data_IF_944698604838
#
_entry.id   IF_944698604838
#
_cell.length_a   1.000
_cell.length_b   1.000
_cell.length_c   1.000
_cell.angle_alpha   90.00
_cell.angle_beta   90.00
_cell.angle_gamma   90.00
#
_symmetry.space_group_name_H-M   'P 1'
#
loop_
_entity.id
_entity.type
_entity.pdbx_description
1 polymer ?
#
# COMPACT_ATOMS: atom_id res chain seq x y z
N UNK A 1 44.60 10.00 16.88
CA UNK A 1 44.35 8.93 15.62
C UNK A 1 42.81 8.79 15.26
N UNK A 2 42.51 9.48 13.89
CA UNK A 2 41.52 9.76 12.99
C UNK A 2 41.29 8.19 12.74
N UNK A 3 40.10 7.62 12.98
CA UNK A 3 40.18 5.96 12.73
C UNK A 3 38.54 5.91 12.33
N UNK A 4 38.41 5.58 10.93
CA UNK A 4 36.91 5.41 10.14
C UNK A 4 35.95 4.18 11.00
N UNK A 5 36.78 2.96 11.76
CA UNK A 5 36.17 2.08 12.18
C UNK A 5 35.93 2.11 13.95
N UNK A 6 35.79 3.51 14.44
CA UNK A 6 35.12 3.70 16.09
C UNK A 6 33.37 3.28 15.34
N UNK A 7 33.26 2.83 17.31
CA UNK A 7 32.25 2.72 17.65
C UNK A 7 31.32 3.80 17.28
N UNK A 8 32.07 5.35 17.35
CA UNK A 8 31.25 6.23 17.02
C UNK A 8 30.68 6.46 15.55
N UNK A 9 31.46 5.95 14.70
CA UNK A 9 31.54 5.94 13.12
C UNK A 9 30.60 5.11 12.79
N UNK A 10 30.55 3.89 13.12
CA UNK A 10 29.67 3.03 12.53
C UNK A 10 27.66 3.66 13.26
N UNK A 11 27.74 3.92 14.61
CA UNK A 11 26.62 4.70 15.43
C UNK A 11 26.38 5.94 14.82
N UNK A 12 26.83 6.41 14.09
CA UNK A 12 26.43 8.36 13.02
C UNK A 12 26.30 7.54 11.72
N UNK A 13 27.19 6.63 10.73
CA UNK A 13 26.68 5.74 9.96
C UNK A 13 25.54 5.26 10.32
N UNK A 14 25.06 4.07 10.71
CA UNK A 14 23.54 3.31 10.90
C UNK A 14 22.15 4.78 11.32
N UNK A 15 22.74 5.18 12.21
CA UNK A 15 21.23 6.73 12.02
C UNK A 15 21.20 7.29 11.14
N UNK A 16 22.48 7.74 10.36
CA UNK A 16 22.60 8.36 8.54
C UNK A 16 21.55 7.80 7.76
N UNK A 17 21.19 6.51 8.16
CA UNK A 17 21.11 5.32 6.97
C UNK A 17 19.71 5.54 7.54
N UNK A 18 18.98 4.96 8.97
CA UNK A 18 17.71 5.35 9.73
C UNK A 18 17.42 6.42 8.90
N UNK A 19 17.63 7.66 9.09
CA UNK A 19 17.37 8.78 9.00
C UNK A 19 17.00 9.31 7.55
N UNK A 20 17.85 8.46 6.73
CA UNK A 20 17.23 8.37 5.31
C UNK A 20 16.40 7.69 4.93
N UNK A 21 16.13 6.76 5.39
CA UNK A 21 15.13 5.50 5.10
C UNK A 21 13.98 6.59 5.98
N UNK A 22 13.50 7.47 7.09
CA UNK A 22 12.41 7.84 7.29
C UNK A 22 12.28 9.67 6.63
N UNK A 23 13.02 9.95 5.97
CA UNK A 23 13.30 11.08 5.39
C UNK A 23 12.87 10.77 3.81
N UNK A 24 12.89 9.24 3.82
CA UNK A 24 12.49 8.62 2.29
C UNK A 24 10.95 8.31 2.03
N UNK A 25 10.34 7.76 3.41
CA UNK A 25 8.92 7.20 3.57
C UNK A 25 8.22 8.76 3.71
N UNK A 26 8.75 9.56 4.89
CA UNK A 26 8.17 10.56 4.38
C UNK A 26 7.83 11.54 2.96
N UNK A 27 8.71 11.40 2.11
CA UNK A 27 8.62 11.74 0.43
C UNK A 27 7.68 10.76 0.16
N UNK A 28 7.12 9.89 0.66
CA UNK A 28 6.52 9.44 -0.40
C UNK A 28 4.85 9.73 0.04
N UNK A 29 4.76 10.21 1.32
CA UNK A 29 3.79 10.69 2.31
C UNK A 29 3.51 12.15 1.76
N UNK A 30 3.82 12.84 1.11
CA UNK A 30 3.95 14.78 0.59
C UNK A 30 3.16 14.66 0.07
N UNK A 31 1.78 15.53 0.45
CA UNK A 31 0.58 15.78 0.04
C UNK A 31 1.03 17.32 -1.08
N UNK A 32 1.34 16.74 -2.41
CA UNK A 32 1.60 17.69 -3.09
C UNK A 32 0.68 19.24 -3.41
N UNK A 33 -0.42 19.25 -2.92
CA UNK A 33 -1.19 19.83 -3.74
C UNK A 33 -1.21 20.54 -2.07
N UNK A 34 -0.38 20.51 -1.24
CA UNK A 34 -0.56 21.26 0.44
C UNK A 34 0.57 21.91 0.05
N UNK A 35 0.82 22.92 0.19
CA UNK A 35 1.88 23.76 -0.02
C UNK A 35 2.78 23.98 1.96
N UNK A 36 1.89 23.53 2.86
CA UNK A 36 2.49 23.58 3.90
C UNK A 36 3.27 22.32 4.13
N UNK A 37 2.64 21.00 3.04
CA UNK A 37 2.76 19.65 3.57
C UNK A 37 4.23 19.80 2.56
N UNK A 38 4.31 19.49 1.68
CA UNK A 38 5.58 20.36 0.92
C UNK A 38 6.79 20.90 1.27
N UNK A 39 6.15 22.45 2.16
CA UNK A 39 7.50 23.05 2.67
C UNK A 39 8.21 22.19 3.84
N UNK A 40 7.27 21.49 4.99
CA UNK A 40 7.78 20.66 5.96
C UNK A 40 8.81 19.60 5.28
N UNK A 41 8.31 19.02 4.26
CA UNK A 41 8.94 17.79 3.66
C UNK A 41 9.88 18.05 3.27
N UNK A 42 10.46 19.53 2.30
CA UNK A 42 11.52 20.23 1.85
C UNK A 42 12.31 20.85 3.02
N UNK A 43 11.89 21.58 4.11
CA UNK A 43 12.94 21.71 5.64
C UNK A 43 13.52 20.51 6.17
N UNK A 44 12.84 19.13 6.01
CA UNK A 44 13.67 17.72 6.66
C UNK A 44 14.76 17.69 5.47
N UNK A 45 14.29 17.42 4.48
CA UNK A 45 15.06 16.95 3.00
C UNK A 45 16.34 18.23 2.86
N UNK A 46 16.37 19.31 2.67
CA UNK A 46 17.39 20.49 3.32
C UNK A 46 18.63 20.14 4.47
N UNK A 47 17.55 19.52 5.85
CA UNK A 47 18.44 19.39 6.66
C UNK A 47 19.19 18.19 7.09
N UNK A 48 18.60 17.31 5.98
CA UNK A 48 19.38 16.01 5.49
C UNK A 48 20.56 16.09 5.10
N UNK A 49 20.25 16.93 3.49
CA UNK A 49 21.78 17.42 2.77
C UNK A 49 22.26 18.19 3.50
N UNK A 50 22.63 18.84 4.40
CA UNK A 50 23.23 19.64 5.08
C UNK A 50 24.16 18.49 6.78
N UNK A 51 23.34 17.72 6.30
CA UNK A 51 23.85 17.08 7.79
C UNK A 51 24.79 15.41 7.02
N UNK A 52 24.38 15.09 5.69
CA UNK A 52 25.01 14.37 5.08
C UNK A 52 26.38 15.09 4.47
N UNK A 53 26.25 16.51 3.95
CA UNK A 53 27.46 17.10 3.85
C UNK A 53 28.51 17.37 4.86
N UNK A 54 28.34 17.42 6.19
CA UNK A 54 29.13 17.05 7.48
C UNK A 54 29.95 16.32 7.45
N UNK A 55 28.87 14.81 7.21
CA UNK A 55 29.88 13.90 7.28
C UNK A 55 30.36 13.17 6.25
N UNK A 56 31.90 13.86 6.92
CA UNK A 56 32.79 13.68 5.91
C UNK A 56 34.27 13.19 6.50
N UNK A 57 34.24 11.65 6.39
CA UNK A 57 35.12 11.05 7.13
C UNK A 57 36.61 11.27 6.51
N UNK A 58 37.62 11.16 7.02
CA UNK A 58 37.39 10.56 8.40
C UNK A 58 37.47 12.19 9.46
N UNK A 59 36.66 11.46 10.49
CA UNK A 59 36.63 12.82 11.71
C UNK A 59 36.72 12.55 13.21
N UNK A 60 36.43 13.33 14.12
CA UNK A 60 37.05 13.16 15.69
C UNK A 60 35.59 12.01 16.07
N UNK A 61 35.77 11.29 17.09
CA UNK A 61 34.83 10.75 18.11
C UNK A 61 33.90 11.61 18.64
N UNK A 62 33.88 12.73 18.96
CA UNK A 62 33.14 13.98 19.27
C UNK A 62 32.42 14.38 17.90
N UNK A 63 33.07 14.45 16.97
CA UNK A 63 32.18 14.98 15.54
C UNK A 63 31.16 13.99 15.22
N UNK A 64 31.33 12.84 15.32
CA UNK A 64 30.69 11.73 15.18
C UNK A 64 29.75 11.39 15.93
N UNK A 65 29.83 11.60 17.02
CA UNK A 65 28.45 11.37 18.64
C UNK A 65 27.74 12.50 18.01
N UNK A 66 28.38 13.98 17.86
CA UNK A 66 27.29 15.34 17.04
C UNK A 66 26.16 14.66 16.23
N UNK A 67 27.16 14.50 14.97
CA UNK A 67 26.11 13.67 14.21
C UNK A 67 24.84 12.87 14.15
N UNK A 68 25.58 11.61 14.78
CA UNK A 68 24.92 10.63 15.65
C UNK A 68 23.56 11.67 16.57
N UNK A 69 23.80 12.31 17.55
CA UNK A 69 22.74 12.86 18.06
C UNK A 69 21.65 13.80 17.02
N UNK A 70 22.28 14.63 15.86
CA UNK A 70 21.32 15.21 15.04
C UNK A 70 20.70 14.38 14.04
N UNK A 71 21.26 13.22 13.57
CA UNK A 71 20.53 12.25 12.52
C UNK A 71 19.36 11.68 13.76
N UNK A 72 19.43 11.29 15.05
CA UNK A 72 18.27 10.78 15.42
C UNK A 72 17.42 11.57 15.78
N UNK A 73 17.54 13.20 15.83
CA UNK A 73 16.76 14.04 15.61
C UNK A 73 16.23 14.56 14.55
N UNK A 74 16.86 14.09 13.77
CA UNK A 74 15.94 14.66 12.18
C UNK A 74 15.15 13.52 11.93
N UNK A 75 15.87 11.62 11.89
CA UNK A 75 14.56 11.03 12.29
C UNK A 75 13.75 10.64 12.86
N UNK A 76 13.67 11.23 14.21
CA UNK A 76 12.64 11.88 15.21
C UNK A 76 11.45 12.75 14.55
N UNK A 77 12.06 13.98 13.51
CA UNK A 77 11.20 15.07 13.41
C UNK A 77 10.57 14.40 12.11
N UNK A 78 11.13 13.44 11.24
CA UNK A 78 10.40 12.92 9.88
C UNK A 78 8.99 11.62 10.82
N UNK A 79 9.73 11.11 11.89
CA UNK A 79 8.79 9.96 12.02
C UNK A 79 7.08 10.93 12.65
N UNK A 80 7.47 12.24 13.06
CA UNK A 80 6.59 13.39 13.88
C UNK A 80 5.66 13.83 12.51
N UNK A 81 6.61 14.18 11.39
CA UNK A 81 5.86 14.62 10.16
C UNK A 81 5.10 13.90 9.15
N UNK A 82 5.44 12.16 9.56
CA UNK A 82 4.91 11.42 9.18
C UNK A 82 3.28 10.63 10.07
N UNK A 83 3.85 10.96 11.21
CA UNK A 83 2.52 10.97 12.18
C UNK A 83 1.60 11.64 11.67
N UNK A 84 1.73 13.15 11.70
CA UNK A 84 1.13 14.07 11.38
C UNK A 84 0.25 14.20 10.36
N UNK A 85 1.12 13.75 9.26
CA UNK A 85 0.57 13.69 7.51
C UNK A 85 -0.42 12.38 7.21
N UNK A 86 -0.04 11.54 8.52
CA UNK A 86 -1.28 10.58 8.83
C UNK A 86 -2.38 10.99 9.55
N UNK A 87 -2.59 11.35 10.75
CA UNK A 87 -3.66 11.91 11.03
C UNK A 87 -4.62 12.80 10.23
N UNK A 88 -4.46 13.65 9.41
CA UNK A 88 -4.97 14.60 8.57
C UNK A 88 -5.64 13.78 7.52
N UNK A 89 -4.89 12.35 6.93
CA UNK A 89 -5.23 11.36 5.53
C UNK A 89 -5.83 10.81 6.16
N UNK A 90 -6.03 9.91 7.42
CA UNK A 90 -6.74 8.80 8.20
C UNK A 90 -7.96 9.35 8.42
N UNK A 91 -8.16 10.49 8.91
CA UNK A 91 -9.27 11.22 9.44
C UNK A 91 -10.34 10.81 8.51
N UNK A 92 -9.93 11.48 7.02
CA UNK A 92 -11.09 11.73 6.22
C UNK A 92 -11.34 10.05 5.32
N UNK A 93 -10.12 9.98 4.80
CA UNK A 93 -9.43 8.72 3.82
C UNK A 93 -9.54 7.62 4.31
N UNK A 94 -8.95 7.22 5.88
CA UNK A 94 -8.83 6.19 6.34
C UNK A 94 -9.98 5.51 7.34
N UNK A 95 -11.21 6.24 7.46
CA UNK A 95 -12.29 5.36 8.09
C UNK A 95 -12.82 4.70 6.04
N UNK A 96 -12.82 5.58 5.43
CA UNK A 96 -12.96 5.45 4.22
C UNK A 96 -12.36 3.84 3.47
N UNK A 97 -11.21 4.27 3.86
CA UNK A 97 -10.28 2.81 3.04
C UNK A 97 -10.19 1.25 4.39
N UNK A 98 -10.59 1.66 5.28
CA UNK A 98 -10.67 0.70 6.27
C UNK A 98 -11.85 0.05 5.62
N UNK A 99 -13.31 0.64 5.68
CA UNK A 99 -14.41 0.24 5.20
C UNK A 99 -14.38 -0.64 3.60
N UNK A 100 -13.77 0.85 2.87
CA UNK A 100 -13.83 0.10 1.42
C UNK A 100 -12.90 -1.38 1.18
N UNK A 101 -11.65 -1.59 2.13
CA UNK A 101 -11.14 -2.27 2.19
C UNK A 101 -11.80 -4.09 2.68
N UNK A 102 -12.40 -3.98 3.97
CA UNK A 102 -13.27 -4.75 4.42
C UNK A 102 -14.32 -4.69 3.70
N UNK A 103 -15.59 -4.14 3.12
CA UNK A 103 -16.09 -4.50 1.39
C UNK A 103 -15.89 -4.76 0.63
N UNK A 104 -14.37 -4.35 0.32
CA UNK A 104 -14.06 -5.31 -0.99
C UNK A 104 -13.48 -6.91 -0.49
N UNK A 105 -12.86 -7.00 0.39
CA UNK A 105 -12.00 -8.32 0.96
C UNK A 105 -13.32 -8.75 1.23
N UNK A 106 -14.66 -8.47 1.58
CA UNK A 106 -15.51 -9.14 2.21
C UNK A 106 -16.35 -9.60 0.82
N UNK A 107 -16.87 -8.81 -0.23
CA UNK A 107 -17.31 -9.28 -1.82
C UNK A 107 -16.44 -10.52 -2.14
N UNK A 108 -14.70 -10.25 -2.32
CA UNK A 108 -13.94 -11.06 -2.83
C UNK A 108 -13.62 -12.15 -2.09
N UNK A 109 -13.85 -12.17 -0.86
CA UNK A 109 -14.43 -14.11 -0.25
C UNK A 109 -15.43 -14.33 -0.55
N UNK A 110 -16.43 -13.94 -0.38
CA UNK A 110 -17.64 -14.54 -1.09
C UNK A 110 -17.24 -14.99 -2.80
N UNK A 111 -16.86 -14.07 -3.48
CA UNK A 111 -16.73 -14.68 -5.06
C UNK A 111 -15.77 -15.75 -4.88
N UNK A 112 -13.90 -15.50 -3.98
CA UNK A 112 -13.34 -16.62 -3.73
C UNK A 112 -13.99 -18.04 -3.56
N UNK A 113 -15.15 -18.23 -2.28
CA UNK A 113 -15.61 -19.50 -1.97
C UNK A 113 -16.44 -19.56 -3.45
N UNK A 114 -16.50 -19.38 -4.74
CA UNK A 114 -17.30 -19.70 -5.65
C UNK A 114 -16.27 -20.10 -6.83
N UNK A 115 -15.17 -19.14 -7.12
CA UNK A 115 -14.37 -19.43 -7.96
C UNK A 115 -12.90 -18.81 -7.40
N UNK A 116 -11.43 -19.38 -7.51
CA UNK A 116 -10.20 -18.97 -7.03
C UNK A 116 -10.51 -17.44 -7.85
N UNK A 117 -10.04 -16.50 -7.09
CA UNK A 117 -9.95 -14.99 -7.36
C UNK A 117 -8.68 -14.60 -8.07
N UNK A 118 -7.97 -14.85 -9.17
CA UNK A 118 -6.80 -14.81 -9.50
C UNK A 118 -6.44 -13.29 -9.03
N UNK A 119 -4.86 -12.49 -9.62
CA UNK A 119 -4.93 -11.32 -8.92
C UNK A 119 -5.10 -10.84 -10.39
N UNK A 120 -5.08 -11.00 -11.61
CA UNK A 120 -5.44 -10.30 -13.00
C UNK A 120 -6.81 -10.22 -13.02
N UNK A 121 -7.60 -11.04 -12.34
CA UNK A 121 -9.25 -10.97 -12.38
C UNK A 121 -9.50 -10.06 -11.15
N UNK A 122 -8.51 -9.79 -10.27
CA UNK A 122 -9.24 -8.33 -9.54
C UNK A 122 -8.39 -7.74 -10.14
N UNK A 123 -7.33 -7.26 -10.34
CA UNK A 123 -6.91 -5.83 -11.47
C UNK A 123 -8.08 -5.74 -12.15
N UNK A 124 -8.63 -6.56 -13.17
CA UNK A 124 -9.86 -6.22 -13.91
C UNK A 124 -10.99 -5.90 -13.37
N UNK A 125 -11.40 -6.30 -12.27
CA UNK A 125 -12.76 -6.24 -10.99
C UNK A 125 -12.80 -4.93 -10.67
N UNK A 126 -11.26 -4.48 -10.51
CA UNK A 126 -11.05 -3.32 -9.19
C UNK A 126 -11.79 -2.27 -9.38
N UNK A 127 -12.33 -2.11 -10.87
CA UNK A 127 -12.53 -0.88 -11.04
C UNK A 127 -14.43 -0.75 -10.65
N UNK A 128 -14.79 -2.01 -11.08
CA UNK A 128 -15.89 -2.60 -10.30
C UNK A 128 -16.88 -2.85 -9.70
N UNK A 129 -15.94 -3.39 -8.72
CA UNK A 129 -15.99 -3.71 -7.08
C UNK A 129 -16.48 -3.00 -6.35
N UNK A 130 -15.94 -1.75 -5.95
CA UNK A 130 -16.60 -0.84 -5.56
C UNK A 130 -17.86 -0.15 -5.62
N UNK A 131 -18.21 0.63 -6.93
CA UNK A 131 -19.60 0.38 -7.17
C UNK A 131 -21.21 -0.59 -6.93
N UNK A 132 -20.78 -2.03 -7.24
CA UNK A 132 -20.93 -3.30 -7.11
C UNK A 132 -21.87 -3.75 -6.08
N UNK A 133 -20.75 -3.32 -4.77
CA UNK A 133 -20.77 -3.84 -3.31
C UNK A 133 -21.48 -2.63 -2.58
N UNK A 134 -21.66 -1.49 -3.21
CA UNK A 134 -21.94 -0.11 -2.87
C UNK A 134 -23.40 -0.07 -3.03
N UNK A 135 -23.73 -0.47 -4.66
CA UNK A 135 -25.03 -0.85 -5.13
C UNK A 135 -25.82 -2.24 -3.99
N UNK A 136 -25.00 -3.37 -4.23
CA UNK A 136 -25.55 -4.03 -3.35
C UNK A 136 -25.92 -4.33 -2.08
N UNK A 137 -25.36 -3.38 -0.91
CA UNK A 137 -25.62 -2.50 0.09
C UNK A 137 -26.78 -1.57 0.42
N UNK A 138 -26.42 -0.43 -1.07
CA UNK A 138 -27.78 -0.06 -0.98
C UNK A 138 -29.47 -0.76 -1.41
N UNK A 139 -29.51 -1.77 -2.32
CA UNK A 139 -30.73 -3.00 -2.30
C UNK A 139 -30.71 -3.07 -1.01
N UNK A 140 -29.52 -3.80 -0.29
CA UNK A 140 -30.32 -4.49 1.38
C UNK A 140 -31.00 -3.46 1.99
N UNK A 141 -30.55 -2.51 2.19
CA UNK A 141 -30.97 -1.07 2.67
C UNK A 141 -32.40 -1.16 2.66
N UNK A 142 -32.45 -1.11 1.33
CA UNK A 142 -34.18 -0.48 0.52
C UNK A 142 -34.89 -1.83 0.78
N UNK A 143 -34.61 -2.87 0.48
CA UNK A 143 -34.95 -4.02 1.14
C UNK A 143 -36.10 -3.50 2.49
N UNK A 144 -34.87 -3.76 3.47
CA UNK A 144 -34.94 -3.52 4.77
C UNK A 144 -36.08 -2.49 5.25
N UNK A 145 -35.45 -1.29 4.64
CA UNK A 145 -37.00 -0.38 4.47
C UNK A 145 -37.85 -0.67 4.10
N UNK A 146 -38.11 -0.99 3.14
CA UNK A 146 -39.50 -1.71 2.51
C UNK A 146 -40.02 -2.47 3.26
N UNK A 147 -39.04 -3.34 4.06
CA UNK A 147 -39.96 -4.35 4.89
C UNK A 147 -40.61 -3.37 5.81
N UNK A 148 -39.67 -2.84 6.77
CA UNK A 148 -40.40 -1.58 7.72
C UNK A 148 -41.31 -1.03 7.57
N UNK A 149 -41.17 -0.55 6.32
CA UNK A 149 -42.69 0.43 5.44
C UNK A 149 -43.95 0.04 5.05
N UNK A 150 -44.11 -1.17 5.41
CA UNK A 150 -44.71 -2.05 4.67
C UNK A 150 -45.39 -2.61 5.90
N UNK A 151 -44.28 -3.01 6.88
CA UNK A 151 -44.58 -4.04 8.21
C UNK A 151 -45.29 -2.60 9.21
N UNK A 152 -45.36 -1.35 9.42
CA UNK A 152 -45.30 -0.54 9.99
C UNK A 152 -46.73 -0.53 9.50
N UNK A 153 -46.93 0.05 7.70
CA UNK A 153 -48.08 0.17 7.61
C UNK A 153 -49.27 -0.89 7.84
N UNK A 154 -48.75 -2.12 8.05
CA UNK A 154 -49.79 -3.13 8.37
C UNK A 154 -50.11 -3.36 9.74
N UNK A 155 -49.19 -3.01 10.98
CA UNK A 155 -49.14 -2.91 12.21
C UNK A 155 -50.21 -1.90 12.66
N UNK A 156 -49.90 -0.80 11.68
CA UNK A 156 -50.33 0.72 12.75
C UNK A 156 -51.36 1.14 11.68
N UNK A 157 -52.00 0.64 10.72
CA UNK A 157 -53.56 0.72 9.25
C UNK A 157 -54.38 1.59 10.20
N UNK A 158 -54.66 1.73 11.47
CA UNK A 158 -55.74 2.55 11.91
C UNK A 158 -55.28 3.96 11.73
N UNK A 159 -53.48 4.38 12.12
CA UNK A 159 -53.03 5.46 12.18
C UNK A 159 -52.86 6.51 10.85
N UNK A 160 -52.55 5.27 9.94
CA UNK A 160 -52.32 5.46 8.58
C UNK A 160 -53.65 5.56 7.61
N UNK A 161 -55.11 5.65 8.22
CA UNK A 161 -56.40 6.46 7.47
C UNK A 161 -56.58 8.00 7.29
N UNK A 162 -55.55 8.62 7.86
CA UNK A 162 -55.41 10.12 7.41
C UNK A 162 -54.08 10.00 6.23
N UNK A 163 -54.54 11.18 5.07
CA UNK A 163 -54.01 11.10 3.59
C UNK A 163 -52.73 11.98 4.23
N UNK A 164 -52.95 12.87 5.13
CA UNK A 164 -51.54 13.82 6.06
C UNK A 164 -50.54 12.91 6.39
N UNK A 165 -50.79 11.75 7.33
CA UNK A 165 -49.89 10.58 7.49
C UNK A 165 -49.40 9.87 6.25
N UNK A 166 -50.16 9.27 5.34
CA UNK A 166 -49.92 8.55 4.32
C UNK A 166 -48.45 8.98 3.50
N UNK A 167 -49.41 10.51 3.46
CA UNK A 167 -48.21 11.34 2.42
C UNK A 167 -47.18 11.16 3.07
N UNK A 168 -47.06 11.59 4.24
CA UNK A 168 -46.07 12.27 5.51
C UNK A 168 -44.75 11.39 5.59
N UNK A 169 -45.54 9.57 5.50
CA UNK A 169 -44.68 8.43 5.83
C UNK A 169 -44.48 8.04 4.21
N UNK A 170 -44.51 8.48 3.18
CA UNK A 170 -44.38 8.21 2.14
C UNK A 170 -43.35 9.27 1.57
N UNK A 171 -43.27 10.02 2.34
CA UNK A 171 -42.38 11.61 1.73
C UNK A 171 -40.89 11.15 2.72
N UNK A 172 -41.08 10.50 4.03
CA UNK A 172 -40.01 10.34 4.81
C UNK A 172 -39.46 9.07 4.12
N UNK A 173 -39.97 7.98 3.43
CA UNK A 173 -39.10 6.81 2.52
C UNK A 173 -38.60 7.32 1.21
N UNK A 174 -39.14 8.42 0.58
CA UNK A 174 -38.70 8.70 -0.61
C UNK A 174 -37.34 9.96 0.10
N UNK A 175 -37.34 10.50 0.89
CA UNK A 175 -36.24 11.37 1.77
C UNK A 175 -35.20 10.80 2.19
N UNK A 176 -35.55 9.42 2.76
CA UNK A 176 -34.32 7.97 2.71
C UNK A 176 -34.22 7.55 1.33
N UNK A 177 -34.29 7.70 0.23
CA UNK A 177 -34.05 6.55 -0.84
C UNK A 177 -33.19 7.84 -1.66
N UNK A 178 -33.52 9.48 -1.04
CA UNK A 178 -32.59 10.09 -1.62
C UNK A 178 -31.54 10.41 -1.10
N UNK A 179 -31.19 10.38 0.40
CA UNK A 179 -30.01 10.89 0.82
C UNK A 179 -28.65 9.42 0.74
N UNK A 180 -29.77 7.84 0.80
CA UNK A 180 -28.94 7.07 0.33
C UNK A 180 -28.66 6.92 -1.20
N UNK A 181 -29.50 7.68 -2.19
CA UNK A 181 -28.64 7.83 -3.21
C UNK A 181 -27.34 8.85 -3.13
N UNK A 182 -27.84 10.02 -2.65
CA UNK A 182 -26.61 11.23 -2.26
C UNK A 182 -25.42 10.75 -1.43
N UNK A 183 -25.65 10.09 -0.26
CA UNK A 183 -24.55 9.10 0.36
C UNK A 183 -23.93 8.27 -0.54
N UNK A 184 -24.42 7.27 -1.26
CA UNK A 184 -23.66 6.18 -2.17
C UNK A 184 -22.60 6.92 -3.18
N UNK A 185 -23.22 7.71 -3.61
CA UNK A 185 -22.20 8.86 -4.69
C UNK A 185 -21.22 9.36 -4.04
N UNK A 186 -21.36 9.86 -2.97
CA UNK A 186 -20.38 10.35 -2.13
C UNK A 186 -19.65 9.47 -1.95
N UNK A 187 -19.84 8.51 -1.06
CA UNK A 187 -18.95 7.25 -1.16
C UNK A 187 -18.23 6.82 -1.95
N UNK A 188 -18.82 6.93 -3.21
CA UNK A 188 -18.36 6.11 -4.14
C UNK A 188 -17.08 7.47 -4.97
N UNK A 189 -17.07 8.79 -4.90
CA UNK A 189 -16.31 9.15 -5.42
C UNK A 189 -15.24 9.47 -4.24
N UNK A 190 -15.34 9.14 -2.39
CA UNK A 190 -14.42 8.97 -1.94
C UNK A 190 -13.39 7.42 -1.98
N UNK A 191 -13.85 6.76 -2.14
CA UNK A 191 -13.57 5.38 -2.42
C UNK A 191 -12.42 5.74 -3.69
N UNK A 192 -12.73 6.20 -4.79
CA UNK A 192 -11.85 6.43 -6.22
C UNK A 192 -10.99 7.25 -5.96
N UNK A 193 -11.08 8.00 -5.09
CA UNK A 193 -9.96 9.17 -4.75
C UNK A 193 -9.39 8.55 -3.48
N UNK A 194 -9.53 7.72 -2.59
CA UNK A 194 -8.83 6.82 -1.97
C UNK A 194 -7.68 5.87 -2.36
N UNK A 195 -8.11 5.74 -3.48
CA UNK A 195 -6.83 4.73 -4.06
C UNK A 195 -6.20 5.32 -4.53
N UNK A 196 -5.95 6.26 -5.04
CA UNK A 196 -4.86 7.24 -5.06
C UNK A 196 -4.16 7.63 -4.20
N UNK A 197 -4.41 7.89 -2.88
CA UNK A 197 -4.12 8.26 -1.76
C UNK A 197 -3.61 7.63 -1.08
N UNK A 198 -3.34 6.30 -1.09
CA UNK A 198 -2.97 5.11 0.06
C UNK A 198 -1.47 5.11 0.59
N UNK A 199 -1.31 5.38 1.29
CA UNK A 199 0.42 5.71 1.95
C UNK A 199 1.42 4.37 1.95
N UNK A 200 2.17 4.93 1.83
CA UNK A 200 3.31 2.99 2.10
C UNK A 200 3.12 2.74 3.17
N UNK A 201 3.16 3.14 4.87
CA UNK A 201 2.21 2.45 5.96
C UNK A 201 0.92 1.90 5.91
N UNK A 202 -0.17 2.53 5.13
CA UNK A 202 -1.12 1.42 4.47
C UNK A 202 -1.32 0.40 4.49
N UNK A 203 -0.27 0.23 2.88
CA UNK A 203 0.38 -1.18 2.35
C UNK A 203 1.09 -2.00 3.50
N UNK A 204 2.05 -1.05 4.10
CA UNK A 204 3.03 -2.16 5.28
C UNK A 204 1.74 -2.57 6.36
N UNK A 205 1.08 -1.86 6.75
CA UNK A 205 0.04 -2.71 7.53
C UNK A 205 -0.87 -3.53 6.67
N UNK A 206 -0.68 -3.74 5.63
CA UNK A 206 -1.35 -5.54 5.22
C UNK A 206 -0.21 -6.17 4.64
N UNK A 207 0.93 -5.65 4.36
CA UNK A 207 2.53 -6.35 4.44
C UNK A 207 2.62 -7.31 6.10
N UNK A 208 2.58 -6.33 6.82
CA UNK A 208 2.31 -6.82 8.77
C UNK A 208 1.40 -8.18 8.72
N UNK A 209 -0.48 -8.22 8.21
CA UNK A 209 -0.59 -8.86 8.79
C UNK A 209 -0.93 -10.29 7.53
N UNK A 210 0.18 -10.47 6.43
CA UNK A 210 0.62 -11.59 5.44
C UNK A 210 1.30 -12.30 5.83
N UNK A 211 1.11 -13.08 6.13
CA UNK A 211 2.50 -14.72 5.98
C UNK A 211 3.06 -14.86 4.46
N UNK A 212 2.62 -14.37 3.83
CA UNK A 212 3.48 -14.18 1.88
C UNK A 212 3.59 -13.05 1.78
N UNK A 213 4.32 -12.53 1.12
CA UNK A 213 4.21 -11.48 -0.21
C UNK A 213 4.71 -12.18 -1.83
N UNK A 214 4.05 -10.90 -2.42
CA UNK A 214 5.04 -11.53 -3.89
C UNK A 214 5.83 -10.26 -4.52
N UNK A 215 6.54 -10.21 -5.31
CA UNK A 215 7.40 -9.48 -6.25
C UNK A 215 7.40 -9.72 -7.59
N UNK A 216 6.81 -9.07 -8.38
CA UNK A 216 6.63 -8.78 -9.63
C UNK A 216 7.82 -8.01 -10.34
N UNK A 217 8.32 -8.48 -11.48
CA UNK A 217 9.89 -8.06 -11.91
C UNK A 217 9.01 -8.09 -13.38
N UNK A 218 8.63 -6.68 -13.98
CA UNK A 218 8.21 -6.20 -15.65
C UNK A 218 9.65 -6.46 -16.21
N UNK A 219 9.73 -7.11 -16.88
CA UNK A 219 11.47 -7.36 -17.83
C UNK A 219 11.18 -6.90 -18.95
N UNK A 220 9.69 -6.60 -19.54
CA UNK A 220 9.28 -6.45 -21.04
C UNK A 220 10.25 -4.69 -21.49
N UNK A 221 10.75 -5.08 -22.45
CA UNK A 221 12.22 -3.47 -22.89
C UNK A 221 12.86 -2.94 -21.94
N UNK A 222 13.03 -3.67 -20.45
CA UNK A 222 13.74 -3.09 -19.37
C UNK A 222 15.30 -3.12 -20.01
N UNK A 223 16.13 -1.98 -19.80
CA UNK A 223 17.56 -2.43 -20.24
C UNK A 223 18.15 -2.44 -18.47
N UNK A 224 17.20 -2.39 -17.32
CA UNK A 224 17.67 -2.84 -15.74
C UNK A 224 17.70 -3.67 -15.10
N UNK A 225 17.18 -4.90 -15.98
CA UNK A 225 16.80 -6.02 -15.57
C UNK A 225 17.45 -6.51 -14.18
N UNK A 226 18.79 -6.58 -14.83
CA UNK A 226 19.61 -7.00 -13.44
C UNK A 226 19.83 -6.73 -12.12
N UNK A 227 19.32 -4.92 -11.89
CA UNK A 227 19.40 -4.07 -11.11
C UNK A 227 17.79 -4.23 -10.54
N UNK A 228 16.74 -4.37 -11.20
CA UNK A 228 15.17 -4.38 -10.48
C UNK A 228 15.60 -6.46 -10.12
N UNK A 229 16.02 -7.19 -10.68
CA UNK A 229 16.42 -8.92 -9.67
C UNK A 229 17.10 -7.78 -8.49
N UNK A 230 18.11 -7.42 -8.57
CA UNK A 230 18.74 -7.68 -7.10
C UNK A 230 17.76 -6.95 -5.84
N UNK A 231 16.89 -5.62 -6.76
CA UNK A 231 16.00 -4.89 -6.46
C UNK A 231 15.03 -6.26 -5.28
N UNK A 232 14.54 -6.75 -5.92
CA UNK A 232 13.70 -8.18 -5.67
C UNK A 232 14.15 -8.82 -4.64
N UNK A 233 15.49 -9.37 -4.77
CA UNK A 233 16.21 -10.48 -3.90
C UNK A 233 16.45 -9.56 -2.42
N UNK A 234 16.54 -8.18 -2.88
CA UNK A 234 16.83 -7.56 -1.24
C UNK A 234 15.20 -7.18 -1.05
N UNK A 235 14.32 -7.14 -1.60
CA UNK A 235 12.83 -7.03 -0.72
C UNK A 235 12.44 -8.58 0.04
N UNK A 236 12.83 -9.73 -0.47
CA UNK A 236 12.84 -10.63 -0.62
C UNK A 236 13.72 -10.97 0.70
N UNK A 237 15.02 -10.61 1.11
CA UNK A 237 15.89 -10.76 2.26
C UNK A 237 15.38 -10.02 3.62
N UNK A 238 14.48 -8.90 3.29
CA UNK A 238 13.94 -7.69 4.53
C UNK A 238 13.18 -9.05 4.85
N UNK A 239 12.01 -9.33 4.02
CA UNK A 239 10.66 -10.15 4.32
C UNK A 239 10.86 -11.35 4.73
N UNK A 240 12.20 -12.28 4.64
CA UNK A 240 12.36 -13.44 5.56
C UNK A 240 13.24 -12.76 6.50
N UNK A 241 13.61 -11.73 6.62
CA UNK A 241 14.15 -10.96 8.71
C UNK A 241 12.78 -10.85 8.75
N UNK A 242 11.50 -10.46 8.46
CA UNK A 242 10.96 -10.61 8.96
C UNK A 242 9.36 -11.94 9.13
N UNK A 243 10.77 -13.10 8.50
CA UNK A 243 10.06 -14.36 8.62
C UNK A 243 8.50 -15.06 7.62
N UNK A 244 8.67 -13.66 6.35
CA UNK A 244 7.78 -14.02 5.85
C UNK A 244 8.03 -14.74 4.31
N UNK A 245 7.07 -15.36 3.85
CA UNK A 245 7.59 -16.12 2.20
C UNK A 245 7.54 -15.14 1.26
N UNK A 246 8.42 -15.13 0.51
CA UNK A 246 8.35 -13.99 -1.01
C UNK A 246 8.05 -15.22 -1.73
N UNK A 247 6.68 -14.54 -3.19
CA UNK A 247 6.61 -14.95 -4.30
C UNK A 247 7.42 -14.34 -5.49
N UNK A 248 8.09 -14.85 -6.11
CA UNK A 248 9.06 -14.24 -7.24
C UNK A 248 8.41 -14.23 -8.79
N UNK A 249 8.00 -13.33 -9.44
CA UNK A 249 7.74 -13.54 -10.80
C UNK A 249 8.28 -12.50 -11.50
N UNK A 250 9.01 -12.75 -12.49
CA UNK A 250 9.55 -12.11 -13.80
C UNK A 250 8.67 -12.44 -14.79
N UNK A 251 8.61 -11.14 -15.08
CA UNK A 251 7.50 -11.01 -16.78
C UNK A 251 8.36 -10.43 -17.62
N UNK A 252 8.59 -10.93 -19.29
CA UNK A 252 9.11 -10.69 -20.08
C UNK A 252 8.03 -11.07 -21.33
N UNK A 253 7.76 -10.02 -21.59
CA UNK A 253 6.70 -10.02 -22.85
C UNK A 253 5.68 -11.06 -22.36
N UNK A 254 5.08 -11.86 -23.34
CA UNK A 254 4.14 -12.72 -22.91
C UNK A 254 4.75 -14.22 -22.15
N UNK A 255 6.19 -14.57 -22.26
CA UNK A 255 6.49 -15.23 -21.28
C UNK A 255 6.79 -15.06 -19.74
N UNK A 256 6.66 -15.96 -18.59
CA UNK A 256 7.21 -15.56 -17.16
C UNK A 256 7.91 -16.77 -16.92
N UNK A 257 8.39 -16.32 -15.59
CA UNK A 257 9.21 -17.51 -14.84
C UNK A 257 8.28 -17.23 -13.26
N UNK A 258 8.50 -18.28 -12.85
CA UNK A 258 7.74 -18.11 -11.42
C UNK A 258 8.82 -18.71 -10.27
N UNK A 259 9.44 -18.12 -8.91
CA UNK A 259 9.77 -18.68 -8.37
C UNK A 259 9.17 -18.60 -6.74
N UNK A 260 8.84 -19.99 -6.52
CA UNK A 260 8.21 -20.49 -5.35
C UNK A 260 9.07 -20.75 -3.86
N UNK A 261 8.88 -20.72 -3.07
CA UNK A 261 8.94 -21.66 -2.01
C UNK A 261 8.66 -22.75 -1.72
N UNK A 262 9.79 -23.52 -1.68
CA UNK A 262 9.10 -24.52 -1.43
C UNK A 262 9.77 -25.49 -0.16
N UNK A 263 8.50 -25.95 0.93
CA UNK A 263 9.14 -26.26 1.88
C UNK A 263 9.64 -27.87 2.22
N UNK A 264 10.88 -27.36 2.76
CA UNK A 264 12.33 -28.32 2.84
C UNK A 264 12.10 -29.31 3.69
N UNK A 265 11.11 -30.31 4.12
CA UNK A 265 10.93 -31.37 5.32
C UNK A 265 10.77 -31.04 6.49
N UNK A 266 10.61 -31.74 8.00
CA UNK A 266 9.50 -30.99 8.40
C UNK A 266 10.94 -30.35 9.67
N UNK A 267 12.10 -30.31 9.62
CA UNK A 267 13.01 -29.62 10.24
C UNK A 267 13.59 -28.80 9.76
N UNK A 268 14.06 -28.26 8.27
CA UNK A 268 14.52 -27.50 7.84
C UNK A 268 14.37 -25.74 8.07
N UNK A 269 15.41 -24.85 8.28
CA UNK A 269 15.17 -23.36 7.95
C UNK A 269 15.46 -22.76 6.92
N UNK A 270 15.86 -24.09 6.03
CA UNK A 270 16.16 -23.72 4.66
C UNK A 270 14.78 -23.36 3.92
N UNK A 271 14.78 -22.51 3.46
CA UNK A 271 14.03 -22.07 2.32
C UNK A 271 15.00 -22.53 0.73
N UNK A 272 14.29 -23.76 -0.17
CA UNK A 272 14.27 -24.26 -1.26
C UNK A 272 13.36 -23.61 -2.13
N UNK A 273 13.84 -23.16 -3.26
CA UNK A 273 13.10 -22.55 -4.56
C UNK A 273 12.43 -23.27 -5.42
N UNK A 274 11.05 -23.46 -6.31
CA UNK A 274 10.69 -24.26 -7.04
C UNK A 274 10.56 -22.95 -8.29
N UNK A 275 11.84 -23.58 -9.14
CA UNK A 275 11.64 -22.34 -10.57
C UNK A 275 11.17 -22.94 -11.48
N UNK A 276 9.59 -22.21 -12.39
CA UNK A 276 9.13 -22.73 -13.20
C UNK A 276 9.01 -21.34 -14.42
N UNK A 277 10.20 -21.79 -15.22
CA UNK A 277 10.19 -20.68 -16.38
C UNK A 277 9.40 -21.29 -17.85
N UNK A 278 9.13 -20.36 -18.35
CA UNK A 278 8.52 -20.43 -19.85
C UNK A 278 6.83 -20.77 -19.59
N UNK A 279 6.35 -19.92 -18.15
CA UNK A 279 5.02 -20.05 -18.27
C UNK A 279 4.36 -18.71 -19.36
N UNK A 280 3.14 -19.21 -19.54
CA UNK A 280 2.42 -17.84 -20.26
C UNK A 280 2.12 -16.54 -18.97
N UNK A 281 2.52 -15.36 -19.25
CA UNK A 281 2.24 -14.13 -18.59
C UNK A 281 1.26 -13.65 -17.78
N UNK A 282 -0.26 -14.09 -18.74
CA UNK A 282 -1.19 -14.35 -18.12
C UNK A 282 -1.66 -15.30 -16.71
N UNK A 283 -0.67 -16.56 -17.04
CA UNK A 283 -0.83 -17.88 -15.87
C UNK A 283 -0.33 -17.35 -15.04
N UNK A 284 0.96 -16.88 -15.13
CA UNK A 284 1.99 -16.51 -13.93
C UNK A 284 0.96 -15.56 -12.82
N UNK A 285 0.46 -14.26 -13.69
CA UNK A 285 -0.40 -13.45 -12.74
C UNK A 285 -1.83 -13.93 -12.16
N UNK A 286 -2.03 -14.76 -13.15
CA UNK A 286 -3.55 -15.37 -12.56
C UNK A 286 -2.65 -16.75 -11.22
N UNK A 287 -1.79 -17.06 -11.56
CA UNK A 287 -1.23 -18.19 -10.32
C UNK A 287 -0.77 -17.40 -9.29
N UNK A 288 -0.96 -15.98 -8.80
CA UNK A 288 -0.53 -14.98 -7.74
C UNK A 288 -1.74 -15.19 -7.02
N UNK A 289 -1.25 -15.32 -5.54
CA UNK A 289 -2.90 -15.53 -4.21
C UNK A 289 -2.84 -13.81 -4.09
N UNK A 290 -3.66 -14.23 -3.14
CA UNK A 290 -4.20 -12.98 -2.56
C UNK A 290 -3.22 -12.73 -1.72
N UNK A 291 -1.90 -11.68 -1.75
CA UNK A 291 -0.87 -11.24 -0.74
C UNK A 291 -0.57 -9.82 -1.48
N UNK A 292 -0.30 -9.01 -0.58
CA UNK A 292 0.65 -7.72 -0.74
C UNK A 292 1.90 -8.07 -1.77
N UNK A 293 1.67 -7.58 -3.02
CA UNK A 293 2.50 -7.52 -4.21
C UNK A 293 3.37 -5.94 -4.05
N UNK A 294 4.70 -6.75 -4.26
CA UNK A 294 6.27 -5.16 -4.80
C UNK A 294 5.88 -5.33 -6.23
N UNK A 295 5.62 -4.66 -7.01
CA UNK A 295 5.67 -4.48 -8.30
C UNK A 295 7.30 -3.51 -9.25
N UNK A 296 7.66 -4.24 -9.59
CA UNK A 296 9.15 -3.53 -10.17
C UNK A 296 8.55 -3.38 -11.67
N UNK A 297 8.47 -2.39 -11.72
CA UNK A 297 8.64 -1.44 -13.09
C UNK A 297 9.71 -0.82 -14.07
N UNK A 298 10.23 -0.46 -15.31
CA UNK A 298 11.32 -0.11 -15.95
C UNK A 298 10.47 1.65 -16.44
N UNK A 299 11.30 2.84 -16.02
CA UNK A 299 10.29 3.61 -17.07
C UNK A 299 11.75 4.60 -17.14
N UNK A 300 11.66 5.12 -18.33
CA UNK A 300 13.22 6.34 -18.32
C UNK A 300 13.52 7.65 -17.02
N UNK A 301 12.41 8.00 -16.89
CA UNK A 301 12.24 8.72 -15.26
C UNK A 301 11.44 8.15 -13.77
N UNK A 302 12.27 8.18 -13.52
CA UNK A 302 12.34 7.82 -11.59
C UNK A 302 10.66 8.39 -11.60
N UNK A 303 9.79 7.70 -10.74
CA UNK A 303 8.54 7.82 -10.39
C UNK A 303 8.16 7.71 -9.06
N UNK A 304 7.89 8.57 -8.29
CA UNK A 304 7.50 7.97 -6.75
C UNK A 304 6.74 6.92 -6.61
N UNK A 305 7.17 5.62 -5.39
CA UNK A 305 5.94 4.45 -5.64
C UNK A 305 4.86 5.05 -5.15
N UNK A 306 4.24 4.32 -6.48
CA UNK A 306 2.23 4.17 -5.76
C UNK A 306 2.14 2.93 -5.11
N UNK A 307 1.27 2.96 -4.05
CA UNK A 307 0.64 2.07 -3.19
C UNK A 307 -0.91 2.28 -3.70
N UNK A 308 -1.49 1.05 -3.08
CA UNK A 308 -2.68 0.07 -3.23
C UNK A 308 -2.97 -0.71 -2.41
N UNK A 309 -4.27 -0.41 -1.80
CA UNK A 309 -4.65 -1.70 -0.76
C UNK A 309 -5.82 -1.96 -0.45
N UNK A 310 -6.64 -1.11 -1.57
CA UNK A 310 -8.12 -1.59 -1.42
C UNK A 310 -8.76 -2.96 -2.41
N UNK A 311 -7.54 -2.37 -3.68
CA UNK A 311 -8.38 -3.53 -4.85
C UNK A 311 -6.85 -4.98 -4.69
N UNK A 312 -5.84 -4.50 -5.27
CA UNK A 312 -4.48 -4.59 -5.76
C UNK A 312 -3.93 -5.16 -4.81
N UNK A 313 -3.83 -4.77 -3.27
CA UNK A 313 -2.52 -4.54 -2.25
C UNK A 313 -1.18 -4.37 -3.08
N UNK A 314 -1.21 -3.40 -3.81
CA UNK A 314 -0.01 -3.34 -4.73
C UNK A 314 1.17 -2.17 -4.31
N UNK A 315 2.59 -2.11 -4.49
CA UNK A 315 3.23 -1.38 -4.31
C UNK A 315 3.75 -1.53 -5.91
N UNK A 316 4.45 -0.30 -6.46
CA UNK A 316 4.25 0.10 -8.03
C UNK A 316 5.03 0.68 -8.08
N UNK A 317 6.34 0.27 -8.49
CA UNK A 317 7.71 1.02 -8.03
C UNK A 317 8.57 1.33 -9.73
N UNK A 318 8.81 2.29 -10.21
CA UNK A 318 9.05 2.52 -11.19
C UNK A 318 9.91 3.81 -11.38
N UNK A 319 11.11 3.23 -12.02
CA UNK A 319 12.46 3.26 -11.47
C UNK A 319 13.37 3.04 -13.01
N UNK A 320 14.63 3.64 -13.22
CA UNK A 320 15.67 4.35 -14.42
C UNK A 320 16.08 2.64 -13.86
N UNK A 321 17.71 2.90 -14.63
CA UNK A 321 18.80 2.33 -14.69
C UNK A 321 19.76 3.11 -13.37
N UNK A 322 19.40 4.12 -13.06
CA UNK A 322 20.43 4.67 -12.00
C UNK A 322 19.78 4.33 -10.98
N UNK A 323 18.45 4.07 -11.06
CA UNK A 323 17.65 3.99 -9.37
C UNK A 323 17.82 2.35 -9.28
N UNK A 324 17.73 1.46 -10.22
CA UNK A 324 17.57 -0.03 -9.89
C UNK A 324 19.26 -0.39 -10.26
N UNK A 325 20.28 -0.11 -10.95
CA UNK A 325 21.68 -0.27 -11.15
C UNK A 325 22.54 -0.20 -10.30
N UNK A 326 22.22 0.79 -9.19
CA UNK A 326 23.08 1.78 -7.88
C UNK A 326 22.65 0.42 -6.55
N UNK A 327 21.95 -0.62 -6.61
CA UNK A 327 21.81 -1.31 -5.64
C UNK A 327 20.90 -0.56 -4.33
N UNK A 328 19.95 0.78 -5.13
CA UNK A 328 19.71 1.57 -4.17
C UNK A 328 18.06 1.22 -4.64
N UNK A 329 17.54 0.08 -4.37
CA UNK A 329 15.96 -0.17 -4.36
C UNK A 329 15.74 0.34 -2.80
N UNK A 330 15.65 2.02 -2.80
CA UNK A 330 15.08 2.33 -1.87
C UNK A 330 13.43 1.62 -0.75
N UNK A 331 12.95 1.09 -1.76
CA UNK A 331 11.51 0.30 -1.58
C UNK A 331 12.24 -1.02 -0.23
N UNK A 332 13.47 -1.66 -0.87
CA UNK A 332 14.00 -2.41 0.20
C UNK A 332 14.52 -1.78 1.34
N UNK A 333 14.74 -0.65 1.06
CA UNK A 333 15.78 -0.18 2.59
C UNK A 333 15.19 0.12 3.23
N UNK A 334 13.92 0.86 3.23
CA UNK A 334 12.68 0.77 3.96
C UNK A 334 11.87 0.12 4.80
N UNK A 335 12.00 -1.26 4.05
CA UNK A 335 11.61 -2.59 4.44
C UNK A 335 12.69 -3.20 6.27
N UNK A 336 13.67 -2.60 6.07
CA UNK A 336 14.72 -3.20 6.92
C UNK A 336 14.64 -2.61 8.03
#
# INVERSE_FOLDING_TARGET
MINNSTTAYKKAAELQDQAGDEILKAQWRVNKLSTASVTSYNTLADRKNKLDAQFSPPMTTAQYSALSSSYATLKSDADTYIAASSSAQESVFGVGNVISRASVDGAMAIVSSMTPVSFKTRQSLAKYVPPLVLAAVDLSLLAAALLVFVGAFYYFRGFFRSKLVLSGWALTMLGFVFLLLVGSVGFYSIVMSTEKFTSFTDFMGTVQGADRVAVIVEETGSPAVTGMHACADQIEAQMKAQGKATLKYYINGNGCTSVLPRTVGNNSSAVAYDTKPGLIAANCLDSIPDVPIFDLQYTQTTQAPAFTTVVTKQAIVKGNEAYYGKKQCDIANVLG
#
